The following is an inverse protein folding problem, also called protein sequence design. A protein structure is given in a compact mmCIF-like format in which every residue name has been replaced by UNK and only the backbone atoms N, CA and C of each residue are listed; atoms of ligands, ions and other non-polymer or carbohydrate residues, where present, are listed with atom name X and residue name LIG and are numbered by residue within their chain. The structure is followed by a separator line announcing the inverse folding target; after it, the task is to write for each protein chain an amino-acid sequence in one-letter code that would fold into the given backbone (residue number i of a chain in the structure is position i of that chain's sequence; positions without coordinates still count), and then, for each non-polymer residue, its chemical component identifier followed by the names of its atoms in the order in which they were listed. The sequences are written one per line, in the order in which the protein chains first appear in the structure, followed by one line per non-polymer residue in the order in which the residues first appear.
data_IF_859156169431
#
_entry.id   IF_859156169431
#
_cell.length_a   1.000
_cell.length_b   1.000
_cell.length_c   1.000
_cell.angle_alpha   90.00
_cell.angle_beta   90.00
_cell.angle_gamma   90.00
#
_symmetry.space_group_name_H-M   'P 1'
#
loop_
_entity.id
_entity.type
_entity.pdbx_description
1 polymer ?
#
# COMPACT_ATOMS: atom_id res chain seq x y z
N UNK A 1 20.20 8.68 -13.19
CA UNK A 1 20.38 6.72 -12.65
C UNK A 1 19.27 7.48 -11.39
N UNK A 2 17.60 7.08 -11.35
CA UNK A 2 16.85 7.33 -10.14
C UNK A 2 17.10 6.18 -9.23
N UNK A 3 17.25 6.53 -8.06
CA UNK A 3 17.41 4.89 -7.03
C UNK A 3 16.28 4.12 -6.88
N UNK A 4 15.94 3.22 -6.99
CA UNK A 4 14.71 2.07 -6.34
C UNK A 4 13.83 2.61 -5.24
N UNK A 5 14.47 3.36 -4.03
CA UNK A 5 13.97 4.61 -3.25
C UNK A 5 13.00 5.60 -3.70
N UNK A 6 13.93 6.27 -4.01
CA UNK A 6 13.83 7.21 -4.86
C UNK A 6 11.99 7.49 -5.51
N UNK A 7 11.94 6.13 -6.48
CA UNK A 7 10.46 5.61 -7.10
C UNK A 7 9.48 5.18 -6.51
N UNK A 8 9.58 4.73 -5.12
CA UNK A 8 8.76 4.38 -4.14
C UNK A 8 8.77 5.46 -3.42
N UNK A 9 9.39 6.49 -2.87
CA UNK A 9 9.00 7.73 -2.38
C UNK A 9 8.14 8.16 -2.98
N UNK A 10 8.12 8.75 -4.18
CA UNK A 10 7.24 9.29 -5.63
C UNK A 10 5.84 8.32 -5.36
N UNK A 11 5.63 7.63 -5.21
CA UNK A 11 4.76 6.68 -5.61
C UNK A 11 3.60 6.78 -4.27
N UNK A 12 4.72 6.51 -3.25
CA UNK A 12 3.97 6.74 -1.62
C UNK A 12 3.17 7.91 -1.84
N UNK A 13 3.80 9.00 -2.29
CA UNK A 13 3.88 10.19 -2.24
C UNK A 13 2.38 10.82 -2.51
N UNK A 14 2.73 11.00 -4.28
CA UNK A 14 1.40 10.18 -5.35
C UNK A 14 0.50 9.12 -4.98
N UNK A 15 0.28 8.73 -3.80
CA UNK A 15 -0.63 7.99 -3.23
C UNK A 15 -0.44 6.90 -4.24
N UNK A 16 0.32 6.34 -5.19
CA UNK A 16 0.54 5.16 -5.93
C UNK A 16 0.45 3.70 -5.58
N UNK A 17 -0.93 2.84 -5.69
CA UNK A 17 -0.30 1.81 -4.63
C UNK A 17 0.30 0.47 -5.61
N UNK A 18 1.38 0.10 -5.24
CA UNK A 18 2.11 -1.09 -5.69
C UNK A 18 2.02 -2.63 -5.99
N UNK A 19 1.18 -3.75 -6.25
CA UNK A 19 1.45 -4.49 -5.89
C UNK A 19 2.13 -5.46 -6.37
N UNK A 20 2.87 -7.06 -5.89
CA UNK A 20 3.76 -7.23 -6.36
C UNK A 20 3.20 -8.98 -6.10
N UNK A 21 3.39 -9.51 -7.43
CA UNK A 21 3.26 -10.92 -7.45
C UNK A 21 4.68 -11.60 -7.43
N UNK A 22 5.24 -11.89 -6.34
CA UNK A 22 6.63 -13.60 -6.88
C UNK A 22 6.00 -14.94 -6.40
N UNK A 23 6.79 -14.97 -7.80
CA UNK A 23 6.67 -16.68 -8.39
C UNK A 23 7.51 -17.27 -7.05
N UNK A 24 8.88 -16.68 -6.57
CA UNK A 24 9.40 -17.17 -5.55
C UNK A 24 8.65 -17.72 -4.27
N UNK A 25 10.14 -18.60 -3.50
CA UNK A 25 9.43 -18.68 -1.98
C UNK A 25 10.03 -17.80 -1.26
N UNK A 26 8.73 -17.13 -0.72
CA UNK A 26 9.35 -16.14 0.86
C UNK A 26 10.65 -16.72 1.15
N UNK A 27 10.95 -17.55 1.84
CA UNK A 27 11.77 -17.91 2.95
C UNK A 27 13.24 -18.34 1.86
N UNK A 28 13.30 -18.55 0.46
CA UNK A 28 14.24 -18.63 0.27
C UNK A 28 15.39 -17.43 -0.57
N UNK A 29 14.66 -16.30 -0.48
CA UNK A 29 15.01 -15.31 -0.35
C UNK A 29 14.27 -14.28 0.01
N UNK A 30 14.98 -14.30 1.61
CA UNK A 30 13.89 -13.47 2.93
C UNK A 30 14.44 -11.94 2.60
N UNK A 31 15.50 -11.32 1.93
CA UNK A 31 15.97 -10.25 1.66
C UNK A 31 14.43 -9.15 0.28
N UNK A 32 14.80 -10.13 -0.25
CA UNK A 32 14.17 -9.59 -1.56
C UNK A 32 12.20 -10.09 -0.97
N UNK A 33 11.83 -10.71 -0.65
CA UNK A 33 10.41 -10.77 0.32
C UNK A 33 10.30 -9.54 1.16
N UNK A 34 11.47 -9.47 2.09
CA UNK A 34 11.22 -8.05 3.12
C UNK A 34 10.90 -6.95 2.10
N UNK A 35 11.85 -7.10 1.13
CA UNK A 35 11.81 -5.26 0.27
C UNK A 35 10.52 -5.52 -0.42
N UNK A 36 10.00 -6.79 -1.07
CA UNK A 36 8.76 -6.33 -2.04
C UNK A 36 7.49 -5.78 -0.96
N UNK A 37 7.44 -6.97 0.60
CA UNK A 37 6.76 -6.37 1.41
C UNK A 37 6.47 -4.86 1.73
N UNK A 38 8.11 -3.98 2.28
CA UNK A 38 8.04 -2.74 2.61
C UNK A 38 7.82 -1.71 1.54
N UNK A 39 7.75 -2.35 -0.04
CA UNK A 39 7.69 -1.40 -0.97
C UNK A 39 5.92 -1.54 -1.02
N UNK A 40 5.44 -2.12 -1.07
CA UNK A 40 3.83 -2.72 -1.53
C UNK A 40 3.16 -1.37 -0.61
N UNK A 41 3.38 -2.10 1.03
CA UNK A 41 3.01 -1.70 2.11
C UNK A 41 2.81 -0.03 2.11
N UNK A 42 4.10 0.65 2.06
CA UNK A 42 4.77 1.89 2.35
C UNK A 42 3.54 2.33 0.79
N UNK A 43 3.45 1.91 -0.05
CA UNK A 43 2.77 2.60 -1.40
C UNK A 43 1.23 2.28 -1.20
N UNK A 44 0.44 1.16 0.45
CA UNK A 44 -0.89 1.09 0.02
C UNK A 44 -1.22 0.16 -1.21
N UNK A 45 -0.03 -1.17 -1.56
CA UNK A 45 -1.03 -1.98 -2.31
C UNK A 45 -0.03 -3.34 -1.61
N UNK A 46 0.06 -4.78 -1.94
CA UNK A 46 0.19 -5.67 -1.04
C UNK A 46 1.21 -6.77 -2.34
N UNK A 47 1.89 -7.24 -1.37
CA UNK A 47 2.62 -8.98 -2.09
C UNK A 47 2.10 -9.67 -1.52
N UNK A 48 2.30 -10.93 -2.63
CA UNK A 48 1.56 -12.18 -2.94
C UNK A 48 3.01 -12.86 -3.19
N UNK A 49 2.78 -14.07 -2.58
CA UNK A 49 4.08 -15.20 -3.22
C UNK A 49 3.39 -16.07 -3.60
N UNK A 50 3.37 -16.30 -4.66
CA UNK A 50 1.99 -16.92 -5.78
C UNK A 50 3.21 -18.57 -6.63
N UNK A 51 3.73 -19.39 -5.93
CA UNK A 51 4.63 -20.06 -6.77
C UNK A 51 3.92 -20.93 -7.90
N UNK A 52 2.60 -21.43 -7.22
CA UNK A 52 1.66 -22.51 -8.38
C UNK A 52 1.15 -21.40 -9.41
N UNK A 53 0.03 -21.48 -10.35
CA UNK A 53 -0.84 -20.75 -11.29
C UNK A 53 -1.83 -21.13 -10.31
N UNK A 54 -2.51 -21.42 -9.51
CA UNK A 54 -3.49 -21.28 -8.84
C UNK A 54 -3.21 -20.35 -7.46
N UNK A 55 -2.44 -20.23 -6.87
CA UNK A 55 -2.05 -19.05 -6.21
C UNK A 55 -1.68 -18.04 -7.13
N UNK A 56 -1.64 -17.78 -8.39
CA UNK A 56 -1.30 -16.47 -9.05
C UNK A 56 -2.26 -16.32 -9.35
N UNK A 57 -3.38 -17.41 -9.41
CA UNK A 57 -5.02 -16.63 -10.06
C UNK A 57 -5.92 -16.14 -8.74
N UNK A 58 -5.38 -16.74 -7.34
CA UNK A 58 -5.77 -15.84 -6.54
C UNK A 58 -5.41 -14.92 -5.49
N UNK A 59 -4.11 -14.40 -6.60
CA UNK A 59 -3.12 -13.27 -6.76
C UNK A 59 -4.34 -12.11 -7.08
N UNK A 60 -3.89 -12.51 -8.54
CA UNK A 60 -5.11 -11.44 -9.18
C UNK A 60 -6.50 -10.85 -8.60
N UNK A 61 -7.24 -12.06 -8.46
CA UNK A 61 -8.55 -12.11 -7.93
C UNK A 61 -8.49 -11.30 -6.12
N UNK A 62 -7.39 -11.20 -5.71
CA UNK A 62 -7.71 -10.56 -4.95
C UNK A 62 -7.16 -9.17 -4.62
N UNK A 63 -6.34 -8.74 -5.86
CA UNK A 63 -5.99 -7.49 -6.37
C UNK A 63 -7.12 -7.12 -7.31
N UNK A 64 -7.75 -7.42 -8.00
CA UNK A 64 -9.00 -7.01 -8.29
C UNK A 64 -10.08 -6.43 -7.62
N UNK A 65 -10.49 -7.49 -6.43
CA UNK A 65 -11.21 -6.94 -5.26
C UNK A 65 -11.08 -5.89 -5.07
N UNK A 66 -9.72 -5.94 -4.45
CA UNK A 66 -8.98 -4.33 -3.64
C UNK A 66 -9.24 -3.39 -4.46
N UNK A 67 -8.81 -3.33 -6.00
CA UNK A 67 -8.70 -2.47 -6.81
C UNK A 67 -10.63 -1.75 -6.77
N UNK A 68 -11.49 -3.06 -7.42
CA UNK A 68 -12.78 -2.46 -6.70
C UNK A 68 -13.46 -2.10 -6.03
N UNK A 69 -13.14 -2.33 -4.74
CA UNK A 69 -13.47 -1.97 -3.60
C UNK A 69 -12.46 -0.78 -2.99
N UNK A 70 -11.78 0.35 -3.79
CA UNK A 70 -10.89 1.60 -3.62
C UNK A 70 -11.45 2.21 -3.76
N UNK A 71 -11.78 3.22 -2.56
CA UNK A 71 -12.36 4.60 -2.53
C UNK A 71 -10.78 6.06 -1.78
N UNK A 72 -11.48 6.91 -2.54
CA UNK A 72 -10.23 8.04 -2.19
C UNK A 72 -10.87 9.02 -1.66
N UNK A 73 -10.53 9.02 -0.28
CA UNK A 73 -10.60 10.09 0.75
C UNK A 73 -9.94 11.23 1.05
N UNK A 74 -10.54 12.44 0.72
CA UNK A 74 -10.24 13.80 0.57
C UNK A 74 -10.72 14.73 1.79
N UNK A 75 -9.92 15.21 2.65
CA UNK A 75 -10.39 16.00 3.95
C UNK A 75 -9.48 17.50 4.02
N UNK A 76 -9.41 18.82 4.55
CA UNK A 76 -8.70 19.24 4.79
C UNK A 76 -8.50 19.27 6.45
N UNK A 77 -7.15 19.02 6.37
CA UNK A 77 -6.45 19.19 7.60
C UNK A 77 -6.53 20.57 8.67
N UNK A 78 -7.10 20.40 9.71
CA UNK A 78 -6.45 21.26 10.70
C UNK A 78 -5.20 21.64 10.98
N UNK A 79 -4.97 22.81 10.85
CA UNK A 79 -3.85 23.53 11.16
C UNK A 79 -2.54 22.88 12.22
N UNK A 80 -1.68 22.39 11.56
CA UNK A 80 -0.26 21.31 11.96
C UNK A 80 1.04 21.52 11.68
N UNK A 81 1.47 22.30 12.79
CA UNK A 81 2.92 22.44 12.70
C UNK A 81 3.59 21.30 12.62
N UNK A 82 3.48 19.98 12.01
CA UNK A 82 4.10 19.25 11.74
C UNK A 82 3.93 19.09 10.23
N UNK A 83 5.15 19.32 9.60
CA UNK A 83 6.02 19.30 8.05
C UNK A 83 5.91 18.27 7.91
N UNK A 84 6.22 17.52 8.50
CA UNK A 84 6.47 15.63 8.12
C UNK A 84 5.51 14.80 8.07
N UNK A 85 5.69 13.85 8.00
CA UNK A 85 5.04 12.61 7.62
C UNK A 85 3.97 12.56 8.61
N UNK A 86 2.72 12.72 7.73
CA UNK A 86 1.40 12.51 8.58
C UNK A 86 0.83 10.95 8.65
N UNK A 87 1.04 10.68 9.71
CA UNK A 87 0.29 8.93 9.88
C UNK A 87 -1.20 9.07 9.69
N UNK A 88 -1.91 8.07 8.57
CA UNK A 88 -3.41 7.69 8.64
C UNK A 88 -3.67 6.42 8.99
N UNK A 89 -5.02 6.86 10.17
CA UNK A 89 -5.74 5.71 10.47
C UNK A 89 -6.80 5.57 9.97
N UNK A 90 -7.17 4.28 9.42
CA UNK A 90 -8.90 4.22 9.19
C UNK A 90 -9.35 3.27 10.04
N UNK A 91 -10.45 3.24 10.11
CA UNK A 91 -11.30 2.22 11.27
C UNK A 91 -12.49 2.05 11.00
N UNK A 92 -13.15 0.65 11.07
CA UNK A 92 -14.58 0.42 10.24
C UNK A 92 -15.67 0.65 11.65
N UNK A 93 -16.25 1.78 11.74
CA UNK A 93 -16.91 2.37 12.39
C UNK A 93 -18.34 1.19 12.87
N UNK A 94 -18.18 -0.08 12.02
CA UNK A 94 -19.62 -1.01 12.39
C UNK A 94 -19.06 -2.16 11.47
N UNK A 95 -19.21 -3.52 11.95
CA UNK A 95 -18.47 -4.25 10.97
C UNK A 95 -19.06 -5.61 11.63
N UNK A 96 -20.62 -5.31 11.90
CA UNK A 96 -21.29 -7.19 12.47
C UNK A 96 -21.22 -7.97 11.49
N UNK A 97 -19.94 -8.87 11.89
CA UNK A 97 -19.99 -9.99 11.18
C UNK A 97 -18.07 -10.37 10.77
N UNK A 98 -17.26 -8.93 11.29
CA UNK A 98 -15.72 -8.72 11.12
C UNK A 98 -15.68 -9.44 9.26
N UNK A 99 -16.35 -9.08 8.35
CA UNK A 99 -16.35 -9.45 7.16
C UNK A 99 -15.37 -8.31 6.42
N UNK A 100 -15.21 -7.11 7.27
CA UNK A 100 -14.57 -6.24 6.27
C UNK A 100 -13.30 -6.48 6.41
N UNK A 101 -12.03 -5.69 5.53
CA UNK A 101 -11.01 -5.81 5.77
C UNK A 101 -10.59 -3.85 4.87
N UNK A 102 -10.14 -3.32 5.96
CA UNK A 102 -9.38 -2.14 5.49
C UNK A 102 -8.31 -2.05 4.83
N UNK A 103 -7.23 -1.64 3.84
CA UNK A 103 -6.47 -1.38 3.28
C UNK A 103 -6.13 -0.49 2.84
N UNK A 104 -5.20 0.58 3.57
CA UNK A 104 -4.57 1.98 3.47
C UNK A 104 -3.08 2.29 3.45
N UNK A 105 -2.77 3.24 2.93
CA UNK A 105 -1.39 3.93 2.82
C UNK A 105 -1.22 4.45 4.17
N UNK A 106 -0.09 3.68 5.37
CA UNK A 106 0.39 4.26 5.96
C UNK A 106 0.45 5.60 6.84
N UNK A 107 0.43 6.67 5.89
CA UNK A 107 0.26 8.15 5.66
C UNK A 107 0.63 9.07 4.83
N UNK A 108 0.78 10.29 4.52
CA UNK A 108 0.94 10.77 3.74
C UNK A 108 2.19 11.97 4.30
N UNK A 109 2.66 12.96 3.14
CA UNK A 109 3.36 14.25 3.33
C UNK A 109 3.02 15.32 2.95
N UNK A 110 2.39 16.27 3.30
CA UNK A 110 1.91 17.56 2.86
C UNK A 110 2.72 18.11 2.14
N UNK A 111 1.90 18.14 0.88
CA UNK A 111 2.36 18.52 -0.43
C UNK A 111 2.61 20.41 -0.05
N UNK A 112 3.89 20.73 -0.46
CA UNK A 112 4.69 22.38 -0.02
C UNK A 112 4.29 22.62 -1.76
N UNK A 113 2.90 22.65 -1.93
CA UNK A 113 2.66 23.29 -3.37
C UNK A 113 1.81 24.34 -2.89
N UNK A 114 2.64 25.51 -2.97
CA UNK A 114 2.14 26.65 -2.72
C UNK A 114 2.00 27.27 -1.67
N UNK A 115 2.67 28.20 -1.40
CA UNK A 115 2.84 29.51 -0.34
C UNK A 115 3.21 30.61 -1.00
#
# INVERSE_FOLDING_TARGET
MVAPDDVTAVAADEGIPIYVISTSEVNKDPISSASFKRLSTRTGGKAYWAKTWQKQVEAFEDIREDLGNSYTITYYPAPNPNEGFRKILVEIASDPGKKLRVHCRPGYKPNRIGA
#
